data_IF_939333294354
#
_entry.id   IF_939333294354
#
_cell.length_a   1.000
_cell.length_b   1.000
_cell.length_c   1.000
_cell.angle_alpha   90.00
_cell.angle_beta   90.00
_cell.angle_gamma   90.00
#
_symmetry.space_group_name_H-M   'P 1'
#
loop_
_entity.id
_entity.type
_entity.pdbx_description
1 polymer ?
#
# COMPACT_ATOMS: atom_id res chain seq x y z
N UNK A 1 7.51 -97.17 -2.36
CA UNK A 1 6.93 -95.65 -1.44
C UNK A 1 7.81 -95.11 -0.37
N UNK A 2 8.73 -95.90 0.25
CA UNK A 2 9.20 -95.22 1.67
C UNK A 2 10.27 -94.34 1.09
N UNK A 3 10.93 -94.43 0.51
CA UNK A 3 11.81 -93.57 -0.32
C UNK A 3 11.62 -92.37 -0.98
N UNK A 4 10.50 -92.05 -1.56
CA UNK A 4 10.06 -90.75 -1.97
C UNK A 4 9.57 -89.71 -0.88
N UNK A 5 8.97 -90.11 0.31
CA UNK A 5 8.69 -89.83 1.41
C UNK A 5 9.84 -88.57 2.07
N UNK A 6 10.91 -89.67 2.03
CA UNK A 6 12.52 -89.18 2.55
C UNK A 6 12.48 -87.73 1.63
N UNK A 7 12.60 -87.99 0.55
CA UNK A 7 13.25 -86.93 -0.11
C UNK A 7 12.66 -85.37 -0.23
N UNK A 8 11.13 -85.95 0.13
CA UNK A 8 9.93 -84.88 -0.05
C UNK A 8 9.89 -84.09 1.57
N UNK A 9 10.56 -85.01 2.73
CA UNK A 9 10.85 -84.30 3.75
C UNK A 9 11.96 -83.92 3.83
N UNK A 10 12.96 -84.22 3.41
CA UNK A 10 14.17 -83.45 3.36
C UNK A 10 14.40 -81.77 2.59
N UNK A 11 13.52 -81.93 2.04
CA UNK A 11 13.68 -80.70 0.75
C UNK A 11 12.41 -79.78 1.45
N UNK A 12 11.42 -79.90 2.26
CA UNK A 12 10.95 -79.49 3.18
C UNK A 12 11.45 -78.80 4.21
N UNK A 13 12.40 -79.98 4.94
CA UNK A 13 13.45 -79.06 5.84
C UNK A 13 14.28 -78.06 5.42
N UNK A 14 14.82 -78.42 4.17
CA UNK A 14 16.02 -77.18 3.62
C UNK A 14 15.50 -75.94 3.23
N UNK A 15 14.22 -76.07 2.89
CA UNK A 15 13.16 -74.82 2.64
C UNK A 15 12.59 -74.13 3.39
N UNK A 16 12.68 -74.66 4.62
CA UNK A 16 12.28 -74.15 6.85
C UNK A 16 13.43 -73.63 6.62
N UNK A 17 14.94 -73.45 6.44
CA UNK A 17 16.03 -72.67 6.86
C UNK A 17 15.45 -70.96 6.88
N UNK A 18 15.50 -70.61 8.17
CA UNK A 18 15.12 -69.18 8.13
C UNK A 18 16.20 -68.21 7.06
N UNK A 19 15.51 -67.81 6.18
CA UNK A 19 16.23 -66.67 5.29
C UNK A 19 16.44 -66.30 6.87
N UNK A 20 18.08 -66.01 7.38
CA UNK A 20 18.45 -64.99 8.14
C UNK A 20 18.80 -63.93 7.41
N UNK A 21 17.55 -63.02 7.35
CA UNK A 21 16.98 -61.33 7.12
C UNK A 21 18.20 -60.56 7.59
N UNK A 22 18.93 -60.76 6.42
CA UNK A 22 20.42 -59.30 7.25
C UNK A 22 19.85 -58.58 7.57
N UNK A 23 19.75 -58.10 8.49
CA UNK A 23 19.15 -56.59 9.41
C UNK A 23 20.20 -55.58 7.94
N UNK A 24 19.03 -54.95 7.43
CA UNK A 24 19.64 -53.33 6.56
C UNK A 24 19.02 -52.67 7.32
N UNK A 25 20.32 -51.50 6.91
CA UNK A 25 19.54 -49.97 7.65
C UNK A 25 18.40 -49.42 6.70
N UNK A 26 17.04 -49.04 7.88
CA UNK A 26 16.21 -48.77 7.49
C UNK A 26 16.15 -47.58 7.71
N UNK A 27 16.86 -46.24 8.69
CA UNK A 27 17.01 -45.03 8.29
C UNK A 27 18.13 -44.74 8.74
N UNK A 28 18.84 -43.32 8.29
CA UNK A 28 19.53 -42.62 7.88
C UNK A 28 19.40 -41.12 8.36
N UNK A 29 19.73 -40.61 10.05
CA UNK A 29 19.52 -39.41 10.59
C UNK A 29 20.45 -38.60 10.56
N UNK A 30 20.52 -37.66 9.68
CA UNK A 30 21.99 -36.87 9.25
C UNK A 30 22.29 -35.52 10.01
N UNK A 31 23.46 -35.10 10.60
CA UNK A 31 23.31 -33.99 11.49
C UNK A 31 24.85 -33.02 11.07
N UNK A 32 24.49 -31.85 10.35
CA UNK A 32 25.46 -31.27 10.02
C UNK A 32 26.08 -29.92 11.29
N UNK A 33 27.76 -30.11 11.76
CA UNK A 33 28.49 -29.21 12.66
C UNK A 33 29.21 -28.75 11.52
N UNK A 34 29.12 -26.63 11.51
CA UNK A 34 30.42 -26.29 11.40
C UNK A 34 31.13 -25.82 12.27
N UNK A 35 32.37 -25.96 11.79
CA UNK A 35 33.44 -25.65 12.20
C UNK A 35 34.00 -24.08 12.37
N UNK A 36 33.02 -23.10 13.13
CA UNK A 36 32.76 -21.88 12.31
C UNK A 36 31.72 -21.17 12.53
N UNK A 37 31.17 -19.53 11.93
CA UNK A 37 30.26 -19.23 12.15
C UNK A 37 28.86 -20.10 10.87
N UNK A 38 27.87 -20.21 11.59
CA UNK A 38 26.81 -21.36 10.65
C UNK A 38 26.23 -20.28 9.91
N UNK A 39 26.19 -20.49 8.61
CA UNK A 39 25.66 -19.88 7.39
C UNK A 39 24.50 -19.85 7.60
N UNK A 40 23.18 -18.69 7.07
CA UNK A 40 22.49 -18.36 7.29
C UNK A 40 21.59 -20.27 7.38
N UNK A 41 20.08 -19.66 7.38
CA UNK A 41 19.13 -20.77 7.49
C UNK A 41 19.23 -21.73 6.71
N UNK A 42 18.59 -20.51 5.61
CA UNK A 42 18.32 -21.25 4.16
C UNK A 42 19.13 -22.33 3.43
N UNK A 43 20.41 -21.64 3.74
CA UNK A 43 21.53 -22.72 3.26
C UNK A 43 21.61 -23.68 3.95
N UNK A 44 21.96 -23.70 5.57
CA UNK A 44 22.15 -24.68 6.05
C UNK A 44 21.26 -25.93 5.87
N UNK A 45 19.80 -25.56 5.50
CA UNK A 45 18.57 -26.49 5.43
C UNK A 45 19.00 -27.22 3.60
N UNK A 46 19.72 -26.25 3.28
CA UNK A 46 19.98 -27.11 1.57
C UNK A 46 21.34 -28.04 1.83
N UNK A 47 22.12 -27.42 2.62
CA UNK A 47 23.28 -28.58 3.09
C UNK A 47 23.31 -29.88 3.53
N UNK A 48 22.16 -29.52 4.56
CA UNK A 48 21.62 -30.65 5.60
C UNK A 48 20.73 -31.14 4.65
N UNK A 49 20.19 -31.30 3.72
CA UNK A 49 19.40 -31.90 2.62
C UNK A 49 20.52 -32.82 1.82
N UNK A 50 21.23 -31.92 0.83
CA UNK A 50 22.33 -32.80 0.29
C UNK A 50 23.29 -33.81 1.09
N UNK A 51 23.30 -33.11 2.26
CA UNK A 51 24.02 -34.06 3.30
C UNK A 51 23.31 -35.51 3.18
N UNK A 52 21.93 -35.41 3.52
CA UNK A 52 21.27 -36.59 3.85
C UNK A 52 21.00 -37.24 2.93
N UNK A 53 20.86 -36.80 1.67
CA UNK A 53 21.13 -37.46 0.23
C UNK A 53 21.86 -38.19 -0.16
N UNK A 54 23.38 -38.02 0.08
CA UNK A 54 24.20 -38.57 0.01
C UNK A 54 24.55 -39.39 0.99
N UNK A 55 24.04 -39.74 2.43
CA UNK A 55 24.10 -40.42 2.85
C UNK A 55 23.25 -41.66 2.74
N UNK A 56 22.03 -41.45 2.38
CA UNK A 56 20.86 -42.30 2.15
C UNK A 56 20.82 -43.03 1.20
N UNK A 57 21.66 -42.53 0.11
CA UNK A 57 22.14 -43.22 -1.38
C UNK A 57 22.82 -44.13 -0.88
N UNK A 58 24.31 -43.78 0.33
CA UNK A 58 25.14 -44.66 0.55
C UNK A 58 24.74 -46.00 1.26
N UNK A 59 23.89 -45.51 2.06
CA UNK A 59 23.73 -46.78 3.33
C UNK A 59 22.09 -46.76 3.36
N UNK A 60 21.34 -46.24 3.06
CA UNK A 60 19.77 -46.81 3.38
C UNK A 60 19.43 -48.15 2.15
N UNK A 61 19.06 -49.50 2.94
CA UNK A 61 19.01 -50.63 2.37
C UNK A 61 20.24 -51.36 2.29
N UNK A 62 21.48 -51.32 2.57
CA UNK A 62 22.63 -51.77 2.98
C UNK A 62 22.63 -53.01 3.99
N UNK A 63 22.99 -54.37 3.91
CA UNK A 63 23.00 -54.48 5.54
C UNK A 63 23.98 -54.50 6.20
N UNK A 64 23.78 -54.72 7.47
CA UNK A 64 24.33 -54.03 8.78
C UNK A 64 25.55 -54.68 8.71
N UNK A 65 26.49 -55.69 8.15
CA UNK A 65 27.47 -56.46 7.81
C UNK A 65 28.22 -55.43 6.58
N UNK A 66 27.95 -55.13 5.59
CA UNK A 66 28.63 -54.58 4.25
C UNK A 66 28.39 -53.15 4.92
N UNK A 67 27.74 -52.73 5.56
CA UNK A 67 28.30 -51.61 5.94
C UNK A 67 29.02 -51.35 7.46
N UNK A 68 29.26 -51.97 7.44
CA UNK A 68 30.46 -51.95 8.83
C UNK A 68 31.78 -52.46 8.54
N UNK A 69 31.89 -53.36 7.52
CA UNK A 69 33.28 -53.68 6.45
C UNK A 69 33.31 -52.36 5.55
N UNK A 70 32.37 -51.17 5.39
CA UNK A 70 32.61 -50.24 4.36
C UNK A 70 32.67 -48.70 5.59
N UNK A 71 32.85 -48.97 6.78
CA UNK A 71 32.74 -47.84 7.83
C UNK A 71 34.40 -47.46 7.84
N UNK A 72 35.33 -48.14 7.59
CA UNK A 72 36.53 -47.69 7.42
C UNK A 72 37.18 -46.57 5.94
N UNK A 73 36.27 -46.58 4.67
CA UNK A 73 36.38 -46.16 3.84
C UNK A 73 35.30 -44.89 3.96
N UNK A 74 34.22 -45.22 4.25
CA UNK A 74 33.11 -44.11 4.34
C UNK A 74 32.85 -42.72 4.34
N UNK A 75 33.98 -42.33 5.67
CA UNK A 75 34.44 -41.52 5.39
C UNK A 75 35.27 -40.65 4.22
N UNK A 76 36.40 -41.09 4.02
CA UNK A 76 36.78 -40.54 2.68
C UNK A 76 35.40 -40.96 1.70
N UNK A 77 34.94 -41.64 1.29
CA UNK A 77 34.01 -41.49 0.70
C UNK A 77 32.89 -40.13 0.50
N UNK A 78 32.53 -40.18 2.04
CA UNK A 78 31.94 -38.40 2.15
C UNK A 78 32.39 -37.39 1.89
N UNK A 79 33.82 -37.17 2.31
CA UNK A 79 34.63 -36.02 2.10
C UNK A 79 34.65 -36.05 0.03
N UNK A 80 35.00 -37.02 -0.40
CA UNK A 80 34.95 -37.03 -1.95
C UNK A 80 33.94 -36.60 -2.48
N UNK A 81 32.57 -37.19 -1.80
CA UNK A 81 31.50 -36.81 -2.72
C UNK A 81 30.64 -35.60 -2.14
N UNK A 82 30.95 -34.87 -0.30
CA UNK A 82 30.38 -33.75 -0.12
C UNK A 82 31.17 -32.45 -1.23
N UNK A 83 32.64 -32.83 -0.95
CA UNK A 83 33.09 -31.41 -1.47
C UNK A 83 33.14 -30.84 -2.80
N UNK A 84 32.60 -32.27 -3.56
CA UNK A 84 31.99 -31.83 -5.04
C UNK A 84 30.56 -31.34 -5.08
N UNK A 85 29.69 -31.51 -3.78
CA UNK A 85 28.61 -31.15 -3.91
C UNK A 85 28.07 -29.83 -2.73
N UNK A 86 29.07 -29.78 -2.14
CA UNK A 86 29.08 -28.23 -0.84
C UNK A 86 30.63 -27.48 -1.26
N UNK A 87 30.82 -27.11 -2.79
CA UNK A 87 31.71 -26.68 -2.52
C UNK A 87 31.98 -25.50 -1.79
N UNK A 88 33.15 -24.92 -1.12
CA UNK A 88 33.37 -24.17 -0.47
C UNK A 88 33.24 -23.91 0.94
N UNK A 89 33.29 -25.64 0.74
CA UNK A 89 33.45 -26.46 2.67
C UNK A 89 34.41 -27.65 2.46
N UNK A 90 35.29 -27.83 3.54
CA UNK A 90 35.68 -28.97 3.65
C UNK A 90 35.37 -29.30 4.69
N UNK A 91 35.27 -30.91 4.39
CA UNK A 91 34.81 -31.56 5.37
C UNK A 91 35.96 -32.45 6.12
N UNK A 92 35.70 -32.10 7.82
CA UNK A 92 36.99 -32.14 8.60
C UNK A 92 36.68 -33.83 8.73
N UNK A 93 35.67 -33.93 9.72
CA UNK A 93 35.12 -35.36 9.49
C UNK A 93 33.92 -36.06 9.37
N UNK A 94 34.04 -37.19 9.12
CA UNK A 94 32.60 -37.61 8.70
C UNK A 94 32.49 -38.76 9.52
N UNK A 95 31.40 -38.97 10.53
CA UNK A 95 30.91 -40.34 11.35
C UNK A 95 30.16 -41.04 11.51
N UNK A 96 29.95 -42.26 10.81
CA UNK A 96 28.44 -43.03 10.80
C UNK A 96 28.99 -43.63 11.96
N UNK A 97 27.51 -44.02 12.57
CA UNK A 97 26.87 -45.23 14.21
C UNK A 97 26.00 -46.13 13.19
N UNK A 98 26.65 -46.96 13.09
CA UNK A 98 25.79 -47.88 11.76
C UNK A 98 24.92 -48.75 12.83
N UNK A 99 23.84 -48.64 12.38
CA UNK A 99 22.37 -49.70 13.11
C UNK A 99 21.21 -49.50 12.45
N UNK A 100 20.60 -50.45 12.80
CA UNK A 100 19.14 -49.98 11.86
C UNK A 100 18.11 -48.84 11.37
N UNK A 101 18.81 -47.85 12.40
CA UNK A 101 18.67 -46.52 12.35
C UNK A 101 20.39 -46.03 11.95
N UNK A 102 20.59 -45.90 11.17
CA UNK A 102 22.48 -45.33 11.49
C UNK A 102 22.38 -43.69 11.16
N UNK A 103 23.07 -42.88 12.29
CA UNK A 103 22.91 -41.66 12.48
C UNK A 103 24.60 -41.33 11.55
N UNK A 104 24.66 -39.90 11.25
CA UNK A 104 25.66 -39.60 10.26
C UNK A 104 26.11 -38.16 10.64
N UNK A 105 27.10 -38.10 11.83
CA UNK A 105 27.13 -36.60 11.81
C UNK A 105 28.59 -36.34 11.10
N UNK A 106 28.55 -35.09 10.24
CA UNK A 106 29.34 -34.47 9.13
C UNK A 106 29.91 -33.11 10.03
N UNK A 107 30.97 -33.09 9.98
CA UNK A 107 31.79 -31.43 10.26
C UNK A 107 32.17 -30.82 9.13
N UNK A 108 31.59 -29.60 8.72
CA UNK A 108 32.16 -28.73 8.00
C UNK A 108 33.29 -27.55 8.54
N UNK A 109 34.19 -27.24 7.85
CA UNK A 109 34.69 -26.19 7.52
C UNK A 109 34.85 -24.95 6.53
N UNK A 110 34.56 -23.54 6.45
CA UNK A 110 34.70 -22.90 5.30
C UNK A 110 35.90 -22.82 4.65
N UNK A 111 35.95 -22.88 3.43
CA UNK A 111 37.09 -22.80 2.81
C UNK A 111 37.13 -21.32 2.30
N UNK A 112 38.59 -20.92 2.39
CA UNK A 112 38.99 -19.66 1.69
C UNK A 112 38.35 -18.22 2.70
N UNK A 113 38.03 -17.06 2.03
CA UNK A 113 37.71 -15.98 2.32
C UNK A 113 36.08 -16.30 2.84
N UNK A 114 35.49 -15.90 4.54
CA UNK A 114 34.25 -15.94 4.56
C UNK A 114 34.23 -14.36 4.40
N UNK A 115 32.12 -14.21 4.00
CA UNK A 115 31.98 -13.20 3.48
C UNK A 115 31.37 -12.61 4.67
N UNK A 116 31.61 -11.44 5.46
CA UNK A 116 31.72 -10.73 7.05
C UNK A 116 30.50 -10.00 6.67
N UNK A 117 30.93 -8.75 6.34
CA UNK A 117 29.45 -7.41 5.72
C UNK A 117 29.92 -7.30 4.34
N UNK A 118 28.72 -7.58 3.78
CA UNK A 118 28.07 -7.24 2.46
C UNK A 118 27.90 -6.28 2.23
N UNK A 119 27.96 -5.34 1.03
CA UNK A 119 27.15 -4.01 0.53
C UNK A 119 26.04 -4.04 0.26
N UNK A 120 24.67 -3.42 0.52
CA UNK A 120 23.29 -4.03 0.06
C UNK A 120 23.45 -2.73 -0.57
N UNK A 121 22.68 -2.81 -1.87
CA UNK A 121 22.57 -1.38 -2.79
C UNK A 121 21.29 -2.11 -3.93
N UNK A 122 20.53 -1.13 -3.71
CA UNK A 122 18.81 -0.17 -4.01
C UNK A 122 19.08 0.16 -5.29
N UNK A 123 18.85 -0.53 -6.60
CA UNK A 123 19.00 0.58 -7.37
C UNK A 123 17.02 0.93 -7.90
N UNK A 124 17.00 1.94 -7.36
CA UNK A 124 15.42 2.58 -7.86
C UNK A 124 14.89 3.55 -8.80
N UNK A 125 16.05 2.89 -9.89
CA UNK A 125 15.39 4.09 -11.27
C UNK A 125 14.10 3.52 -11.94
N UNK A 126 13.79 2.79 -11.67
CA UNK A 126 12.11 1.95 -12.10
C UNK A 126 10.96 2.93 -11.01
N UNK A 127 11.65 3.39 -9.34
CA UNK A 127 10.40 3.94 -8.98
C UNK A 127 10.86 5.70 -9.12
N UNK A 128 9.32 6.03 -9.52
CA UNK A 128 9.38 7.88 -9.41
C UNK A 128 10.19 8.41 -8.54
N UNK A 129 11.04 9.65 -8.95
CA UNK A 129 11.76 10.41 -8.07
C UNK A 129 11.31 10.59 -6.83
N UNK A 130 10.45 11.29 -6.80
CA UNK A 130 9.35 11.67 -5.55
C UNK A 130 9.55 10.89 -4.90
N UNK A 131 9.06 9.64 -4.89
CA UNK A 131 8.69 8.19 -4.00
C UNK A 131 10.44 7.37 -3.25
N UNK A 132 11.61 7.76 -4.60
CA UNK A 132 12.56 6.70 -3.88
C UNK A 132 12.63 7.49 -2.84
N UNK A 133 12.48 8.67 -1.90
CA UNK A 133 12.82 8.74 -0.04
C UNK A 133 11.91 7.57 0.14
N UNK A 134 11.04 7.38 0.19
CA UNK A 134 9.94 7.10 0.78
C UNK A 134 10.16 5.93 0.69
N UNK A 135 10.27 5.01 -0.58
CA UNK A 135 10.86 3.60 -0.79
C UNK A 135 11.80 3.28 0.26
N UNK A 136 13.29 4.25 -0.11
CA UNK A 136 14.46 3.56 0.77
C UNK A 136 13.73 3.71 2.30
N UNK A 137 13.14 4.31 2.90
CA UNK A 137 12.85 4.26 4.45
C UNK A 137 12.31 3.00 4.56
N UNK A 138 11.31 2.71 3.79
CA UNK A 138 10.80 0.88 3.87
C UNK A 138 11.57 -0.16 3.49
N UNK A 139 12.31 0.42 2.70
CA UNK A 139 13.62 -0.92 2.35
C UNK A 139 14.65 -0.77 3.95
N UNK A 140 14.61 -0.09 4.87
CA UNK A 140 15.58 -0.28 5.85
C UNK A 140 15.43 -1.69 6.37
N UNK A 141 14.26 -2.13 7.21
CA UNK A 141 14.38 -3.26 7.78
C UNK A 141 14.72 -4.41 6.80
N UNK A 142 14.26 -4.64 5.40
CA UNK A 142 14.54 -5.40 4.52
C UNK A 142 16.75 -5.61 4.37
N UNK A 143 16.47 -4.43 4.10
CA UNK A 143 18.49 -4.28 4.32
C UNK A 143 18.92 -4.77 5.10
N UNK A 144 18.85 -4.48 6.64
CA UNK A 144 18.93 -5.24 7.92
C UNK A 144 19.63 -6.87 7.59
N UNK A 145 17.89 -7.16 7.07
CA UNK A 145 17.84 -8.59 7.00
C UNK A 145 18.51 -9.19 5.89
N UNK A 146 18.86 -8.98 4.47
CA UNK A 146 19.25 -8.98 3.49
C UNK A 146 20.93 -8.64 3.68
N UNK A 147 21.04 -7.94 4.59
CA UNK A 147 22.70 -7.79 5.03
C UNK A 147 23.51 -9.57 5.78
N UNK A 148 22.44 -9.96 6.30
CA UNK A 148 22.81 -11.22 7.31
C UNK A 148 22.90 -12.18 6.30
N UNK A 149 22.18 -12.22 5.08
CA UNK A 149 21.83 -13.72 4.12
C UNK A 149 23.31 -14.36 3.75
N UNK A 150 23.99 -13.13 3.26
CA UNK A 150 25.23 -14.21 3.12
C UNK A 150 26.85 -14.27 3.52
N UNK A 151 26.20 -13.45 4.91
CA UNK A 151 27.07 -13.42 6.31
C UNK A 151 27.50 -15.31 6.59
N UNK A 152 28.88 -15.63 6.99
CA UNK A 152 29.62 -16.52 7.36
C UNK A 152 29.58 -17.69 6.18
N UNK A 153 29.06 -17.09 4.96
CA UNK A 153 29.65 -17.90 3.83
C UNK A 153 30.69 -17.92 3.04
N UNK A 154 31.37 -18.80 2.80
CA UNK A 154 32.70 -19.29 2.32
C UNK A 154 32.54 -18.30 0.34
N UNK A 155 33.34 -17.45 0.05
CA UNK A 155 33.21 -16.86 -0.91
C UNK A 155 33.01 -17.46 -2.16
N UNK A 156 33.46 -19.08 -2.13
CA UNK A 156 33.49 -20.08 -3.03
C UNK A 156 32.22 -20.53 -3.45
N UNK A 157 31.00 -20.10 -2.12
CA UNK A 157 29.99 -21.11 -2.52
C UNK A 157 29.17 -20.88 -3.13
N UNK A 158 29.24 -20.73 -4.56
CA UNK A 158 28.57 -19.97 -5.74
C UNK A 158 27.05 -20.83 -5.94
N UNK A 159 26.73 -21.97 -5.66
CA UNK A 159 25.73 -22.39 -5.59
C UNK A 159 24.78 -22.23 -4.66
N UNK A 160 24.90 -21.24 -3.55
CA UNK A 160 24.23 -21.09 -2.30
C UNK A 160 23.44 -19.34 -3.26
N UNK A 161 24.04 -18.69 -4.01
CA UNK A 161 23.82 -17.62 -4.76
C UNK A 161 22.41 -17.36 -4.80
N UNK A 162 22.05 -18.18 -5.92
CA UNK A 162 20.31 -18.50 -6.25
C UNK A 162 19.16 -18.67 -5.01
N UNK A 163 19.73 -19.39 -3.85
CA UNK A 163 18.73 -19.55 -3.01
C UNK A 163 18.99 -17.95 -1.63
N UNK A 164 20.36 -17.59 -2.31
CA UNK A 164 20.33 -16.08 -1.30
C UNK A 164 19.81 -15.14 -2.08
N UNK A 165 19.26 -14.73 -3.28
CA UNK A 165 18.91 -13.85 -4.23
C UNK A 165 17.13 -14.05 -4.34
N UNK A 166 16.31 -15.44 -4.47
CA UNK A 166 15.46 -16.27 -3.80
C UNK A 166 14.91 -15.40 -2.56
N UNK A 167 15.73 -15.80 -1.52
CA UNK A 167 15.33 -14.93 -0.31
C UNK A 167 15.16 -13.44 -0.05
N UNK A 168 16.49 -13.19 -0.52
CA UNK A 168 16.58 -11.65 -0.79
C UNK A 168 15.33 -10.77 -1.43
N UNK A 169 14.76 -11.85 -2.35
CA UNK A 169 13.82 -11.05 -3.19
C UNK A 169 12.42 -11.43 -2.33
N UNK A 170 12.37 -12.31 -1.87
CA UNK A 170 11.24 -12.31 -1.27
C UNK A 170 10.69 -11.50 -0.18
N UNK A 171 12.27 -10.83 1.19
CA UNK A 171 12.17 -10.03 1.68
C UNK A 171 11.68 -9.02 1.05
N UNK A 172 12.28 -8.12 0.04
CA UNK A 172 11.93 -7.11 -0.33
C UNK A 172 10.52 -7.03 -0.85
N UNK A 173 9.96 -8.34 -2.05
CA UNK A 173 8.55 -8.16 -1.80
C UNK A 173 7.39 -7.96 -0.79
N UNK A 174 7.94 -9.23 0.36
CA UNK A 174 7.38 -8.91 1.46
C UNK A 174 6.88 -7.26 1.87
N UNK A 175 7.92 -6.37 1.76
CA UNK A 175 8.06 -4.85 2.31
C UNK A 175 7.50 -3.79 1.13
N UNK A 176 7.63 -4.47 0.17
CA UNK A 176 7.20 -3.13 -1.05
C UNK A 176 6.07 -4.31 -1.78
N UNK A 177 4.86 -4.07 -1.30
CA UNK A 177 3.55 -4.42 -1.99
C UNK A 177 3.58 -3.72 -3.24
N UNK A 178 3.31 -4.50 -4.76
CA UNK A 178 3.31 -4.34 -5.68
C UNK A 178 4.40 -4.17 -6.43
N UNK A 179 5.76 -4.28 -6.10
CA UNK A 179 7.22 -4.30 -6.76
C UNK A 179 7.97 -5.42 -6.53
N UNK A 180 8.77 -6.19 -7.36
CA UNK A 180 9.50 -7.05 -7.04
C UNK A 180 10.64 -6.58 -7.65
N UNK A 181 11.97 -7.51 -7.18
CA UNK A 181 13.01 -7.10 -6.82
C UNK A 181 14.41 -7.87 -7.62
N UNK A 182 15.12 -7.58 -9.02
CA UNK A 182 15.84 -8.51 -9.53
C UNK A 182 17.22 -8.61 -8.46
N UNK A 183 17.52 -9.55 -7.94
CA UNK A 183 18.83 -9.58 -6.74
C UNK A 183 19.35 -10.13 -7.56
N UNK A 184 20.65 -9.83 -7.72
CA UNK A 184 21.67 -10.21 -7.89
C UNK A 184 22.89 -10.34 -6.37
N UNK A 185 23.49 -11.61 -6.04
CA UNK A 185 24.24 -11.78 -4.60
C UNK A 185 26.03 -11.80 -5.40
N UNK A 186 26.86 -10.95 -5.53
CA UNK A 186 28.12 -11.19 -5.43
C UNK A 186 28.62 -11.62 -4.54
N UNK A 187 29.50 -12.86 -4.53
CA UNK A 187 30.63 -12.89 -3.08
C UNK A 187 32.08 -12.59 -3.10
N UNK A 188 32.69 -11.70 -4.29
CA UNK A 188 33.88 -10.82 -4.51
C UNK A 188 34.00 -9.31 -5.46
N UNK A 189 33.27 -8.57 -5.48
CA UNK A 189 33.43 -8.08 -4.33
C UNK A 189 31.52 -8.55 -3.15
N UNK A 190 31.84 -8.58 -1.95
CA UNK A 190 30.32 -9.20 -1.40
C UNK A 190 29.21 -7.83 -1.40
N UNK A 191 28.64 -8.21 -2.57
CA UNK A 191 27.59 -7.05 -2.62
C UNK A 191 25.88 -7.94 -3.20
N UNK A 192 25.73 -7.19 -2.81
CA UNK A 192 23.88 -7.65 -3.00
C UNK A 192 23.20 -6.53 -3.22
N UNK A 193 23.05 -6.86 -4.75
CA UNK A 193 22.64 -5.85 -5.80
C UNK A 193 21.15 -5.93 -6.04
N UNK A 194 19.89 -5.03 -5.40
CA UNK A 194 18.42 -5.42 -5.78
C UNK A 194 17.98 -4.33 -6.85
N UNK A 195 17.61 -4.52 -8.20
CA UNK A 195 17.20 -3.99 -8.80
C UNK A 195 15.20 -3.63 -8.58
N UNK A 196 14.48 -2.47 -8.19
CA UNK A 196 13.38 -2.61 -7.79
C UNK A 196 12.87 -2.56 -9.11
N UNK A 197 11.50 -3.04 -9.28
CA UNK A 197 10.64 -2.85 -10.73
C UNK A 197 8.85 -3.10 -10.24
N UNK A 198 7.89 -2.41 -10.82
CA UNK A 198 6.99 -2.96 -11.04
C UNK A 198 6.91 -4.37 -11.07
N UNK A 199 5.87 -5.39 -10.78
CA UNK A 199 5.33 -6.51 -10.32
C UNK A 199 4.85 -6.85 -12.04
N UNK A 200 3.65 -5.88 -11.51
CA UNK A 200 3.05 -6.67 -12.62
C UNK A 200 2.56 -5.14 -13.67
N UNK A 201 1.41 -5.85 -14.74
CA UNK A 201 0.90 -4.30 -15.31
C UNK A 201 -0.17 -3.22 -14.30
N UNK A 202 -0.35 -3.79 -13.61
CA UNK A 202 -1.48 -3.02 -12.59
C UNK A 202 -0.97 -1.76 -12.09
N UNK A 203 -0.64 -0.97 -12.80
CA UNK A 203 0.28 0.62 -12.27
C UNK A 203 -1.12 1.24 -12.77
N UNK A 204 -0.71 2.51 -11.70
CA UNK A 204 -1.70 4.11 -12.01
C UNK A 204 -1.36 4.93 -13.06
N UNK A 205 -2.24 4.45 -14.06
CA UNK A 205 -1.98 5.31 -15.25
C UNK A 205 -2.69 6.04 -15.95
N UNK A 206 -3.85 6.63 -15.00
CA UNK A 206 -4.06 8.51 -14.91
C UNK A 206 -4.63 8.36 -13.71
N UNK A 207 -4.38 9.65 -13.65
CA UNK A 207 -4.67 10.56 -12.10
C UNK A 207 -5.84 11.55 -12.56
N UNK A 208 -6.90 11.10 -11.66
CA UNK A 208 -8.06 12.89 -11.79
C UNK A 208 -7.59 13.65 -10.40
N UNK A 209 -7.75 14.47 -10.69
CA UNK A 209 -8.34 15.29 -9.73
C UNK A 209 -10.17 15.99 -9.10
N UNK A 210 -10.49 16.20 -8.60
CA UNK A 210 -11.75 16.67 -8.02
C UNK A 210 -11.76 17.61 -7.05
N UNK A 211 -12.27 18.80 -7.12
CA UNK A 211 -12.51 19.76 -5.81
C UNK A 211 -13.10 19.54 -4.78
N UNK A 212 -13.57 20.09 -3.88
CA UNK A 212 -14.27 19.92 -2.45
C UNK A 212 -13.88 21.20 -1.19
N UNK A 213 -15.36 22.10 -1.81
CA UNK A 213 -15.01 23.35 -0.88
C UNK A 213 -16.45 23.44 -0.21
N UNK A 214 -16.65 24.34 1.00
CA UNK A 214 -17.37 24.53 1.42
C UNK A 214 -17.61 26.41 1.58
N UNK A 215 -16.35 26.74 1.19
CA UNK A 215 -16.51 28.21 1.23
C UNK A 215 -16.14 28.90 -0.13
N UNK A 216 -15.97 28.13 -1.10
CA UNK A 216 -14.99 28.27 -2.10
C UNK A 216 -16.22 27.49 -3.25
N UNK A 217 -16.38 28.37 -4.24
CA UNK A 217 -17.18 28.20 -5.49
C UNK A 217 -16.19 26.80 -6.44
N UNK A 218 -16.56 25.83 -6.73
CA UNK A 218 -15.88 24.64 -7.76
C UNK A 218 -15.52 25.18 -8.99
N UNK A 219 -16.36 26.68 -9.34
CA UNK A 219 -15.70 26.76 -10.58
C UNK A 219 -14.29 27.54 -10.80
N UNK A 220 -14.29 28.17 -9.47
CA UNK A 220 -12.84 29.03 -8.83
C UNK A 220 -11.70 28.03 -8.68
N UNK A 221 -12.49 26.56 -8.32
CA UNK A 221 -11.26 25.51 -7.75
C UNK A 221 -11.12 24.98 -8.67
N UNK A 222 -11.47 24.72 -10.22
CA UNK A 222 -11.37 23.91 -10.96
C UNK A 222 -10.42 24.38 -12.13
N UNK A 223 -10.14 26.05 -11.97
CA UNK A 223 -9.13 26.50 -12.83
C UNK A 223 -7.83 26.26 -12.72
N UNK A 224 -7.58 25.34 -11.22
CA UNK A 224 -5.97 25.44 -11.01
C UNK A 224 -6.11 23.76 -10.89
N UNK A 225 -7.11 22.56 -11.39
CA UNK A 225 -7.35 21.63 -12.00
C UNK A 225 -5.92 20.91 -12.56
N UNK A 226 -5.32 21.36 -13.48
CA UNK A 226 -4.24 21.51 -14.24
C UNK A 226 -2.84 21.00 -13.56
N UNK A 227 -2.91 22.38 -12.69
CA UNK A 227 -1.50 22.35 -11.64
C UNK A 227 -1.33 21.28 -10.55
N UNK A 228 -2.85 21.28 -10.24
CA UNK A 228 -2.91 20.10 -9.06
C UNK A 228 -2.87 18.65 -9.24
N UNK A 229 -2.91 18.28 -10.61
CA UNK A 229 -2.84 17.44 -11.42
C UNK A 229 -1.40 17.31 -11.90
N UNK A 230 -0.84 17.84 -12.03
CA UNK A 230 1.04 17.86 -12.56
C UNK A 230 1.67 17.50 -10.70
N UNK A 231 1.47 18.12 -9.64
CA UNK A 231 1.44 17.92 -8.61
C UNK A 231 1.46 16.31 -8.08
N UNK A 232 0.11 15.66 -8.50
CA UNK A 232 -0.15 14.57 -8.39
C UNK A 232 0.43 13.35 -9.44
N UNK A 233 1.26 13.72 -10.54
CA UNK A 233 1.56 13.14 -11.51
C UNK A 233 3.10 12.29 -11.52
N UNK A 234 3.16 12.07 -9.82
CA UNK A 234 4.47 11.10 -9.23
C UNK A 234 3.61 10.21 -9.43
N UNK A 235 2.15 9.94 -9.12
CA UNK A 235 1.14 8.51 -9.05
C UNK A 235 1.51 7.84 -10.26
N UNK A 236 1.79 8.39 -11.43
CA UNK A 236 1.89 7.40 -12.73
C UNK A 236 2.88 6.57 -12.91
N UNK A 237 2.70 5.28 -12.77
CA UNK A 237 3.52 4.03 -12.83
C UNK A 237 3.60 3.51 -11.65
N UNK A 238 2.97 4.12 -10.67
CA UNK A 238 3.54 3.21 -9.43
C UNK A 238 2.60 2.53 -9.00
N UNK A 239 2.69 0.94 -8.38
CA UNK A 239 2.02 -0.44 -8.18
C UNK A 239 0.67 0.19 -7.58
N UNK A 240 -0.70 -0.59 -7.99
CA UNK A 240 -1.57 0.21 -7.36
C UNK A 240 -1.27 -0.39 -6.11
N UNK A 241 -0.92 -1.58 -5.53
CA UNK A 241 -0.74 -2.42 -4.33
C UNK A 241 0.26 -1.76 -3.68
N UNK A 242 0.96 -1.14 -3.84
CA UNK A 242 1.83 -0.11 -3.16
C UNK A 242 1.25 1.09 -2.55
N UNK A 243 0.52 1.93 -4.03
CA UNK A 243 0.00 2.90 -3.59
C UNK A 243 -1.48 3.03 -2.85
N UNK A 244 -2.01 1.91 -2.66
CA UNK A 244 -2.99 1.41 -1.64
C UNK A 244 -2.11 0.85 0.05
N UNK A 245 -1.43 0.29 -0.03
CA UNK A 245 -0.76 0.00 1.11
C UNK A 245 0.12 1.47 1.92
N UNK A 246 0.07 2.27 0.78
CA UNK A 246 0.92 3.74 1.28
C UNK A 246 -0.15 4.85 1.48
N UNK A 247 -1.48 4.43 1.37
CA UNK A 247 -2.26 5.87 0.94
C UNK A 247 -1.96 7.13 1.93
N UNK A 248 -1.91 6.04 3.10
CA UNK A 248 -1.71 7.74 3.92
C UNK A 248 -0.16 8.87 3.55
N UNK A 249 0.52 7.77 3.33
CA UNK A 249 1.73 8.52 3.43
C UNK A 249 1.74 9.67 1.75
N UNK A 250 1.23 8.61 0.87
CA UNK A 250 0.85 9.24 -0.17
C UNK A 250 -0.08 10.84 -0.12
N UNK A 251 -0.84 10.61 0.68
CA UNK A 251 -1.70 11.81 1.00
C UNK A 251 -1.38 13.22 1.65
N UNK A 252 -0.49 12.65 2.56
CA UNK A 252 0.22 13.41 3.40
C UNK A 252 1.64 14.51 2.45
N UNK A 253 1.82 13.39 1.45
CA UNK A 253 2.83 14.32 0.56
C UNK A 253 2.02 14.99 -0.65
N UNK A 254 0.77 15.19 -0.83
CA UNK A 254 0.11 15.64 -1.72
C UNK A 254 -0.58 16.91 -1.21
N UNK A 255 -0.95 16.65 0.11
CA UNK A 255 -1.29 17.90 1.01
C UNK A 255 0.01 19.14 1.56
N UNK A 256 1.49 18.05 1.27
CA UNK A 256 2.37 18.89 1.81
C UNK A 256 2.92 20.03 0.73
N UNK A 257 2.59 19.30 -0.39
CA UNK A 257 2.77 19.42 -1.79
C UNK A 257 1.62 21.01 -2.11
N UNK A 258 0.05 21.08 -1.66
CA UNK A 258 -0.72 21.43 -1.70
C UNK A 258 -0.51 22.98 -0.71
N UNK A 259 0.07 22.73 0.42
CA UNK A 259 0.16 23.63 0.86
C UNK A 259 1.64 24.29 1.03
N UNK A 260 2.01 24.51 -0.32
CA UNK A 260 3.18 24.76 -0.65
C UNK A 260 2.85 25.46 -1.91
N UNK A 261 1.88 25.56 -2.40
CA UNK A 261 0.83 25.97 -3.52
C UNK A 261 0.58 27.64 -3.80
N UNK A 262 1.19 28.62 -4.60
CA UNK A 262 1.22 29.84 -4.23
C UNK A 262 -0.61 30.14 -3.82
N UNK A 263 -1.33 30.04 -4.58
CA UNK A 263 -2.69 30.15 -4.50
C UNK A 263 -3.43 30.37 -3.07
N UNK A 264 -2.78 28.84 -2.79
CA UNK A 264 -2.81 28.16 -1.38
C UNK A 264 -3.19 28.90 -0.38
N UNK A 265 -2.00 29.34 -0.11
CA UNK A 265 -0.71 30.59 0.51
C UNK A 265 -1.51 31.54 0.86
N UNK A 266 -1.85 31.96 -0.28
CA UNK A 266 -2.22 33.64 -1.13
C UNK A 266 -3.73 33.70 0.00
N UNK A 267 -4.45 32.97 -0.37
CA UNK A 267 -5.90 33.44 0.02
C UNK A 267 -6.50 32.46 1.05
N UNK A 268 -4.86 31.92 2.20
CA UNK A 268 -5.54 31.12 3.35
C UNK A 268 -6.01 30.05 3.10
N UNK A 269 -6.29 29.32 2.62
CA UNK A 269 -6.55 28.17 1.98
C UNK A 269 -6.03 27.11 2.87
N UNK A 270 -7.00 26.46 3.48
CA UNK A 270 -6.45 24.72 4.22
C UNK A 270 -6.68 23.70 3.49
N UNK A 271 -6.19 23.03 3.01
CA UNK A 271 -5.90 22.16 1.51
C UNK A 271 -5.93 20.66 1.64
N UNK A 272 -6.47 19.65 2.22
CA UNK A 272 -6.17 17.94 2.46
C UNK A 272 -6.70 17.61 0.69
N UNK A 273 -6.04 16.39 0.78
CA UNK A 273 -5.88 15.52 -0.36
C UNK A 273 -6.41 14.02 0.16
N UNK A 274 -7.44 13.47 -0.17
CA UNK A 274 -8.03 12.08 -0.11
C UNK A 274 -7.95 11.30 -1.43
N UNK A 275 -7.00 10.19 -1.82
CA UNK A 275 -6.64 9.54 -2.34
C UNK A 275 -7.23 8.30 -2.33
N UNK A 276 -8.44 7.96 -3.80
CA UNK A 276 -8.67 6.85 -4.60
C UNK A 276 -7.99 6.50 -5.25
N UNK A 277 -7.30 4.61 -4.72
CA UNK A 277 -6.51 4.54 -5.45
C UNK A 277 -7.08 3.05 -6.42
N UNK A 278 -6.42 3.37 -7.75
CA UNK A 278 -6.94 2.71 -8.73
C UNK A 278 -5.71 2.95 -10.03
N UNK A 279 -6.27 2.15 -10.92
CA UNK A 279 -5.85 2.32 -12.17
C UNK A 279 -6.11 3.69 -12.61
N UNK A 280 -6.85 3.89 -12.77
CA UNK A 280 -7.32 5.70 -12.37
C UNK A 280 -7.48 5.99 -11.55
N UNK A 281 -6.19 6.60 -10.57
CA UNK A 281 -6.59 6.93 -8.97
C UNK A 281 -7.29 8.52 -9.24
N UNK A 282 -8.33 8.93 -8.17
CA UNK A 282 -8.66 9.95 -8.21
C UNK A 282 -8.25 10.79 -6.84
N UNK A 283 -7.71 11.55 -6.70
CA UNK A 283 -7.15 12.75 -5.75
C UNK A 283 -8.31 13.96 -5.52
N UNK A 284 -9.09 13.78 -4.23
CA UNK A 284 -9.80 14.54 -3.93
C UNK A 284 -9.30 15.66 -3.22
N UNK A 285 -9.24 17.12 -3.46
CA UNK A 285 -8.56 17.96 -2.42
C UNK A 285 -9.94 18.42 -2.51
N UNK A 286 -10.27 18.83 -0.94
CA UNK A 286 -10.89 19.63 -0.01
C UNK A 286 -10.29 20.68 0.42
N UNK A 287 -10.83 22.11 -0.28
CA UNK A 287 -9.75 23.42 -0.07
C UNK A 287 -11.07 24.16 0.61
N UNK A 288 -10.87 24.73 1.90
CA UNK A 288 -11.60 25.62 2.29
C UNK A 288 -10.59 27.22 3.13
N UNK A 289 -11.01 28.37 2.02
CA UNK A 289 -10.76 29.69 2.90
C UNK A 289 -10.99 29.61 4.13
N UNK A 290 -10.09 30.43 5.23
CA UNK A 290 -9.78 30.65 6.70
C UNK A 290 -10.52 32.33 6.46
N UNK A 291 -10.57 32.80 5.30
CA UNK A 291 -9.99 34.21 5.05
C UNK A 291 -11.91 34.52 4.59
N UNK A 292 -11.85 33.66 3.71
CA UNK A 292 -12.88 34.19 2.32
C UNK A 292 -14.10 33.19 1.99
N UNK A 293 -15.24 33.81 1.91
CA UNK A 293 -16.54 32.88 1.28
C UNK A 293 -17.26 33.45 0.07
N UNK A 294 -16.98 32.41 -1.01
CA UNK A 294 -17.68 32.91 -2.08
C UNK A 294 -18.27 31.70 -2.65
N UNK A 295 -19.67 32.26 -2.93
CA UNK A 295 -21.13 31.06 -3.71
C UNK A 295 -21.12 31.25 -5.13
N UNK A 296 -22.05 30.85 -5.95
CA UNK A 296 -22.36 31.56 -7.23
C UNK A 296 -23.51 30.50 -7.19
N UNK A 297 -24.77 30.94 -7.17
CA UNK A 297 -25.87 29.81 -7.56
C UNK A 297 -27.02 30.31 -8.70
N UNK A 298 -27.33 29.20 -9.60
CA UNK A 298 -28.79 29.38 -10.47
C UNK A 298 -29.68 28.70 -10.09
N UNK A 299 -30.65 29.90 -9.54
CA UNK A 299 -32.05 29.27 -9.02
C UNK A 299 -32.95 29.07 -10.25
N UNK A 300 -33.87 28.41 -10.36
CA UNK A 300 -34.92 28.39 -10.96
C UNK A 300 -36.16 27.80 -10.51
N UNK A 301 -36.68 28.76 -10.53
CA UNK A 301 -38.21 28.54 -10.02
C UNK A 301 -39.27 27.66 -10.58
N UNK A 302 -40.35 27.04 -10.47
CA UNK A 302 -41.03 26.12 -10.96
C UNK A 302 -42.13 26.29 -10.08
N UNK A 303 -43.84 26.44 -11.15
CA UNK A 303 -44.64 26.51 -10.67
C UNK A 303 -45.56 27.92 -10.14
N UNK A 304 -44.57 28.93 -10.30
CA UNK A 304 -45.02 30.52 -9.76
C UNK A 304 -44.25 31.63 -11.01
N UNK A 305 -45.10 32.29 -11.57
CA UNK A 305 -44.75 33.05 -12.45
C UNK A 305 -43.78 33.73 -11.95
N UNK A 306 -43.34 34.55 -10.72
CA UNK A 306 -42.47 35.62 -9.66
C UNK A 306 -42.27 34.91 -9.09
N UNK A 307 -40.56 34.69 -8.28
CA UNK A 307 -39.36 35.57 -9.42
C UNK A 307 -39.23 34.51 -10.13
N UNK A 308 -38.64 35.22 -11.24
CA UNK A 308 -37.63 34.48 -12.44
C UNK A 308 -36.68 33.38 -12.25
N UNK A 309 -36.16 32.76 -13.53
CA UNK A 309 -34.94 32.54 -12.68
C UNK A 309 -34.09 33.39 -12.51
N UNK A 310 -32.86 33.39 -11.68
CA UNK A 310 -31.91 34.25 -11.09
C UNK A 310 -30.54 33.36 -10.85
N UNK A 311 -29.42 34.19 -11.29
CA UNK A 311 -28.51 34.25 -10.53
C UNK A 311 -27.78 34.82 -9.27
N UNK A 312 -27.51 34.31 -8.27
CA UNK A 312 -27.41 34.64 -7.11
C UNK A 312 -25.70 34.77 -6.89
N UNK A 313 -24.82 35.49 -6.84
CA UNK A 313 -23.49 35.47 -6.24
C UNK A 313 -23.01 36.07 -5.06
N UNK A 314 -22.45 35.52 -4.04
CA UNK A 314 -21.61 35.96 -2.59
C UNK A 314 -20.15 35.80 -2.88
N UNK A 315 -19.97 36.93 -2.18
CA UNK A 315 -18.46 37.05 -1.84
C UNK A 315 -18.75 37.74 -0.40
N UNK A 316 -17.97 37.07 0.74
CA UNK A 316 -17.61 37.69 1.57
C UNK A 316 -15.96 37.04 2.50
N UNK A 317 -15.84 38.18 3.42
CA UNK A 317 -14.81 37.68 4.57
C UNK A 317 -15.16 37.32 5.88
N UNK A 318 -14.67 36.56 6.45
CA UNK A 318 -14.42 36.35 7.73
C UNK A 318 -14.03 37.43 8.28
N UNK A 319 -14.39 38.54 10.03
CA UNK A 319 -13.90 39.43 10.25
C UNK A 319 -13.69 38.85 11.28
N UNK A 320 -14.01 38.11 12.42
CA UNK A 320 -13.54 37.01 12.86
C UNK A 320 -14.23 36.00 13.25
N UNK A 321 -13.23 35.08 14.17
CA UNK A 321 -14.07 33.46 14.06
C UNK A 321 -15.80 33.68 14.01
N UNK A 322 -16.62 32.50 13.13
CA UNK A 322 -17.57 32.44 13.28
C UNK A 322 -18.41 33.75 12.86
N UNK A 323 -18.07 34.81 12.04
CA UNK A 323 -18.35 36.42 11.82
C UNK A 323 -17.84 36.54 10.63
N UNK A 324 -18.68 36.52 9.50
CA UNK A 324 -18.25 36.80 8.21
C UNK A 324 -19.47 38.38 7.63
N UNK A 325 -18.36 39.15 7.06
CA UNK A 325 -19.13 40.15 6.13
C UNK A 325 -19.33 39.78 5.02
N UNK A 326 -20.48 39.88 3.83
CA UNK A 326 -20.48 39.51 2.81
C UNK A 326 -21.29 40.66 1.73
N UNK A 327 -20.84 40.39 0.49
CA UNK A 327 -21.73 41.32 -0.48
C UNK A 327 -22.52 40.39 -1.54
N UNK A 328 -23.64 40.36 -0.91
CA UNK A 328 -24.57 39.20 -2.33
C UNK A 328 -25.42 40.18 -3.99
N UNK A 329 -25.26 39.56 -4.96
CA UNK A 329 -25.61 40.13 -6.06
C UNK A 329 -26.82 39.20 -6.59
N UNK A 330 -27.72 39.63 -7.07
CA UNK A 330 -29.20 38.80 -7.76
C UNK A 330 -29.04 39.49 -8.79
N UNK A 331 -29.28 38.67 -10.30
CA UNK A 331 -29.40 38.89 -11.45
C UNK A 331 -30.50 38.20 -11.98
N UNK A 332 -31.23 38.67 -12.19
CA UNK A 332 -33.14 38.28 -12.77
C UNK A 332 -32.50 38.55 -14.44
N UNK A 333 -32.13 37.91 -14.97
CA UNK A 333 -32.33 37.88 -16.84
C UNK A 333 -33.69 38.75 -17.72
N UNK A 334 -34.44 37.90 -16.72
CA UNK A 334 -35.65 38.46 -17.86
C UNK A 334 -35.64 39.42 -17.74
N UNK A 335 -35.85 40.57 -16.30
CA UNK A 335 -35.69 41.68 -16.14
C UNK A 335 -34.67 42.81 -15.96
N UNK A 336 -33.59 41.95 -16.22
CA UNK A 336 -32.29 43.00 -16.32
C UNK A 336 -31.77 43.15 -15.29
N UNK A 337 -33.02 43.01 -14.15
CA UNK A 337 -32.63 43.46 -12.59
C UNK A 337 -31.34 43.24 -12.07
N UNK A 338 -30.73 43.45 -11.36
CA UNK A 338 -29.89 43.80 -10.47
C UNK A 338 -29.58 44.11 -8.86
N UNK A 339 -29.97 42.85 -8.01
CA UNK A 339 -29.74 43.63 -6.72
C UNK A 339 -28.91 43.54 -5.66
N UNK A 340 -28.40 43.99 -5.14
CA UNK A 340 -26.68 43.82 -4.28
C UNK A 340 -27.82 43.96 -2.89
N UNK A 341 -27.25 42.77 -1.84
CA UNK A 341 -27.37 43.12 -0.33
C UNK A 341 -26.03 42.62 0.28
N UNK A 342 -26.12 44.45 0.95
CA UNK A 342 -24.30 44.21 2.20
C UNK A 342 -25.07 43.28 3.14
N UNK A 343 -24.50 42.36 3.80
CA UNK A 343 -24.69 41.66 5.40
C UNK A 343 -23.47 41.50 6.01
N UNK A 344 -24.18 40.70 7.30
CA UNK A 344 -23.40 40.37 8.32
C UNK A 344 -23.69 38.71 8.36
N UNK A 345 -22.97 37.55 8.89
CA UNK A 345 -23.62 36.84 9.55
C UNK A 345 -22.88 36.20 10.55
N UNK A 346 -23.59 35.44 11.56
CA UNK A 346 -22.84 34.84 12.74
C UNK A 346 -23.16 33.19 12.38
N UNK A 347 -22.20 32.34 12.35
CA UNK A 347 -22.32 31.21 12.91
C UNK A 347 -22.07 30.74 14.44
N UNK A 348 -23.12 30.04 14.64
CA UNK A 348 -23.51 29.75 15.74
C UNK A 348 -23.29 27.94 16.10
N UNK A 349 -22.64 27.21 15.01
CA UNK A 349 -22.64 25.79 14.96
C UNK A 349 -22.43 25.25 13.81
N UNK A 350 -21.90 23.97 13.22
CA UNK A 350 -21.88 23.04 11.99
C UNK A 350 -23.24 23.59 11.30
N UNK A 351 -23.12 24.23 10.57
CA UNK A 351 -24.73 24.62 9.61
C UNK A 351 -25.67 25.67 9.97
N UNK A 352 -25.10 26.02 11.17
CA UNK A 352 -26.10 26.67 11.63
C UNK A 352 -25.61 28.36 11.63
N UNK A 353 -26.46 28.98 11.12
CA UNK A 353 -26.08 30.94 10.97
C UNK A 353 -27.04 31.52 10.80
N UNK A 354 -26.80 32.76 11.34
CA UNK A 354 -28.03 34.07 11.38
C UNK A 354 -27.40 35.01 11.41
N UNK A 355 -28.50 35.94 10.50
CA UNK A 355 -27.26 37.20 9.78
C UNK A 355 -28.79 38.13 9.26
N UNK A 356 -27.95 39.45 9.44
CA UNK A 356 -28.93 40.62 8.65
C UNK A 356 -28.32 40.73 7.36
N UNK A 357 -28.75 41.49 6.19
CA UNK A 357 -28.63 41.61 5.39
C UNK A 357 -29.27 43.18 4.52
N UNK A 358 -28.76 44.06 4.03
CA UNK A 358 -29.55 45.51 3.49
C UNK A 358 -29.34 45.53 1.95
N UNK A 359 -30.30 45.46 1.61
CA UNK A 359 -30.57 45.66 -0.20
C UNK A 359 -30.33 47.22 -0.40
N UNK A 360 -29.41 47.79 -1.38
CA UNK A 360 -28.86 48.92 -1.31
C UNK A 360 -30.06 49.29 -2.73
N UNK A 361 -30.39 48.96 -3.27
CA UNK A 361 -31.73 49.43 -4.33
C UNK A 361 -32.82 50.07 -3.21
N UNK A 362 -33.58 49.07 -2.30
CA UNK A 362 -34.87 49.27 -2.33
C UNK A 362 -34.34 50.02 -0.51
N UNK A 363 -33.48 50.20 -0.08
CA UNK A 363 -33.27 50.34 1.21
C UNK A 363 -33.87 49.15 2.69
N UNK A 364 -33.60 47.92 2.26
CA UNK A 364 -34.58 46.82 2.95
C UNK A 364 -33.96 45.68 3.50
N UNK A 365 -34.42 45.95 5.11
CA UNK A 365 -33.12 45.25 5.97
C UNK A 365 -34.42 44.08 5.74
N UNK A 366 -33.75 42.68 5.70
CA UNK A 366 -33.24 41.34 6.05
C UNK A 366 -33.00 41.04 7.04
N UNK A 367 -33.45 39.79 8.35
CA UNK A 367 -33.17 38.97 8.73
C UNK A 367 -33.33 37.65 8.68
N UNK A 368 -31.83 36.53 8.36
CA UNK A 368 -32.26 35.54 8.24
C UNK A 368 -31.53 34.81 9.09
N UNK A 369 -31.56 33.59 8.46
CA UNK A 369 -31.13 31.86 9.68
C UNK A 369 -31.13 31.21 8.82
N UNK A 370 -30.34 29.98 8.59
CA UNK A 370 -29.70 28.68 7.78
C UNK A 370 -29.68 27.83 9.07
N UNK A 371 -29.99 26.51 9.27
CA UNK A 371 -30.13 25.45 10.07
C UNK A 371 -29.84 24.11 8.91
N UNK A 372 -28.62 23.57 9.39
CA UNK A 372 -28.13 22.48 9.17
C UNK A 372 -29.28 21.22 9.70
N UNK A 373 -30.17 20.95 8.93
CA UNK A 373 -30.52 19.64 9.67
C UNK A 373 -30.27 17.88 9.49
N UNK A 374 -29.03 18.20 8.30
CA UNK A 374 -28.44 16.45 8.21
C UNK A 374 -27.31 17.58 7.11
N UNK A 375 -26.51 16.58 6.87
CA UNK A 375 -25.32 16.96 5.34
C UNK A 375 -26.25 17.25 4.13
N UNK A 376 -27.21 16.63 4.07
CA UNK A 376 -27.74 16.89 3.04
C UNK A 376 -29.41 18.00 2.57
N UNK A 377 -29.58 18.03 4.08
CA UNK A 377 -30.82 18.78 4.40
C UNK A 377 -30.49 19.97 5.13
N UNK A 378 -31.40 21.18 4.48
CA UNK A 378 -31.13 22.83 5.34
C UNK A 378 -32.07 23.64 5.05
N UNK A 379 -32.44 23.79 6.45
CA UNK A 379 -33.70 24.98 6.79
C UNK A 379 -33.15 26.07 6.65
N UNK A 380 -33.72 27.54 5.91
CA UNK A 380 -34.17 28.64 5.87
C UNK A 380 -35.03 29.26 5.88
N UNK A 381 -34.64 30.31 6.38
CA UNK A 381 -35.49 31.50 6.99
C UNK A 381 -35.22 32.99 6.92
N UNK A 382 -36.15 33.63 6.61
CA UNK A 382 -35.68 35.13 5.96
C UNK A 382 -36.82 36.05 6.70
N UNK A 383 -37.13 36.61 6.60
CA UNK A 383 -38.12 38.28 7.07
C UNK A 383 -37.51 39.31 6.64
N UNK A 384 -37.90 40.11 5.54
CA UNK A 384 -38.10 41.50 5.07
C UNK A 384 -38.38 42.36 5.88
N UNK A 385 -37.84 43.11 6.81
CA UNK A 385 -38.60 44.15 8.01
C UNK A 385 -39.01 45.16 7.39
N UNK A 386 -38.66 45.69 6.00
CA UNK A 386 -39.36 46.94 5.44
C UNK A 386 -40.73 46.10 4.67
N UNK A 387 -40.79 45.36 3.89
CA UNK A 387 -41.97 44.51 2.94
C UNK A 387 -42.69 43.85 3.78
N UNK A 388 -42.54 43.45 5.28
CA UNK A 388 -43.48 43.07 6.48
C UNK A 388 -43.46 41.26 5.73
N UNK A 389 -42.46 40.45 4.81
CA UNK A 389 -42.29 39.62 4.07
C UNK A 389 -41.79 38.21 5.05
N UNK A 390 -41.90 37.30 4.78
CA UNK A 390 -41.25 35.90 5.41
C UNK A 390 -41.42 35.00 4.23
N UNK A 391 -40.00 34.39 4.44
CA UNK A 391 -40.19 33.31 3.85
C UNK A 391 -39.31 32.45 4.24
N UNK A 392 -39.56 30.74 3.78
CA UNK A 392 -38.78 29.81 4.68
C UNK A 392 -38.38 28.89 3.11
N UNK A 393 -37.68 28.33 3.66
CA UNK A 393 -37.79 27.25 2.51
C UNK A 393 -36.88 25.95 3.35
N UNK A 394 -36.53 24.97 2.74
CA UNK A 394 -36.72 23.66 3.31
C UNK A 394 -35.55 23.05 1.59
N UNK A 395 -34.08 22.98 1.91
CA UNK A 395 -32.90 22.90 0.88
C UNK A 395 -32.63 21.46 0.92
N UNK A 396 -33.32 20.30 -0.09
CA UNK A 396 -32.41 19.16 0.12
C UNK A 396 -31.43 18.96 -1.49
N UNK A 397 -30.12 18.49 -0.62
CA UNK A 397 -29.21 18.77 -1.82
C UNK A 397 -28.98 16.76 -2.39
N UNK A 398 -29.10 16.91 -3.95
CA UNK A 398 -29.12 15.87 -4.40
C UNK A 398 -27.68 15.34 -4.76
N UNK A 399 -26.53 16.43 -5.51
CA UNK A 399 -25.05 16.09 -5.18
C UNK A 399 -24.38 17.39 -4.99
N UNK A 400 -23.16 17.49 -5.30
CA UNK A 400 -22.42 18.66 -5.03
C UNK A 400 -22.78 19.82 -5.65
N UNK A 401 -23.82 19.77 -6.82
CA UNK A 401 -23.70 20.70 -7.62
C UNK A 401 -25.47 21.35 -8.01
N UNK A 402 -26.38 20.07 -7.50
CA UNK A 402 -27.41 20.49 -7.74
C UNK A 402 -28.54 19.96 -6.12
N UNK A 403 -29.22 21.11 -5.80
CA UNK A 403 -30.20 21.06 -4.71
C UNK A 403 -31.62 21.42 -5.11
N UNK A 404 -32.46 20.72 -4.79
CA UNK A 404 -34.28 21.45 -4.54
C UNK A 404 -34.43 21.89 -3.43
N UNK A 405 -35.22 22.82 -3.48
CA UNK A 405 -35.60 23.90 -2.18
C UNK A 405 -37.29 23.68 -2.97
N UNK A 406 -37.66 23.56 -1.54
CA UNK A 406 -39.12 23.85 -1.46
C UNK A 406 -39.50 25.43 -0.68
N UNK A 407 -39.78 26.46 -1.38
CA UNK A 407 -39.76 27.71 -0.92
C UNK A 407 -41.49 28.03 -0.76
N UNK A 408 -41.55 28.42 0.49
CA UNK A 408 -42.67 28.84 1.17
C UNK A 408 -42.91 30.31 1.74
N UNK A 409 -43.90 31.57 1.30
CA UNK A 409 -44.17 32.59 1.69
C UNK A 409 -46.00 32.45 1.86
N UNK A 410 -46.36 33.48 2.78
CA UNK A 410 -47.71 33.52 2.92
C UNK A 410 -48.25 33.45 1.59
N UNK A 411 -49.44 32.58 1.84
CA UNK A 411 -50.22 32.54 0.28
C UNK A 411 -49.51 31.68 -0.92
N UNK A 412 -48.23 31.38 -0.75
CA UNK A 412 -47.53 30.79 -1.68
C UNK A 412 -46.38 30.23 -1.67
N UNK A 413 -46.53 28.59 -2.57
CA UNK A 413 -45.54 27.72 -2.48
C UNK A 413 -45.19 27.33 -3.28
N UNK A 414 -43.76 27.30 -3.78
CA UNK A 414 -43.13 26.51 -4.66
C UNK A 414 -41.87 25.53 -4.98
N UNK A 415 -41.58 25.25 -6.22
CA UNK A 415 -40.31 24.03 -5.90
C UNK A 415 -39.04 25.52 -6.52
N UNK A 416 -37.92 25.23 -6.63
CA UNK A 416 -37.12 25.57 -6.66
C UNK A 416 -35.84 24.61 -7.01
N UNK A 417 -35.17 25.05 -8.36
CA UNK A 417 -33.88 23.96 -8.35
C UNK A 417 -32.81 24.87 -8.21
N UNK A 418 -31.96 24.41 -7.77
CA UNK A 418 -30.59 25.32 -7.10
C UNK A 418 -29.10 24.50 -7.83
N UNK A 419 -28.85 25.42 -8.23
CA UNK A 419 -27.30 25.06 -9.37
C UNK A 419 -26.37 25.27 -8.77
N UNK A 420 -25.27 24.78 -7.81
CA UNK A 420 -24.04 25.27 -7.35
C UNK A 420 -22.89 25.40 -8.64
N UNK A 421 -22.44 26.80 -8.40
CA UNK A 421 -20.98 26.83 -9.84
C UNK A 421 -19.83 26.88 -9.31
#
# INVERSE_FOLDING_TARGET
>A
MRAIAACVLLVCLLAALPVFGQEAIQRVDTQVVYDGPPPHPVVRDRVLAAVSGVAERLLLGRSLDAARLLQPRLADTFVGVLERVVTGYAVTSAVADIGSVTAVVIRLRPEGAVIREPAVRFDLRDVPERLRALVAVLLQPAETQIRLLPAGLPAAAEWAMPLLEEQAQTIIERDLAGYTAGVTVSPAPAVVAAAIRPRDSRVIRNVGVRFRSTTLPNLLLDQHTPAIASLSAFLRGVPVAFAAAQTDALERMITEDLAAYPPIRQYHIVATAALQVGETAFVTVVADSLSYRASVEAHLNIGVGAPGPSLVGRAGRFIAPGIDTFLEFRLVPNTLSLDWDLGAGLSLGPGTSVGLSYTVPTGAVALWTTAGLSPDLTLRASWNTTAQRFEAAVRYRLNAFIAWEVVGVPGQVWLRLVSHL
#
